data_IF_763236154037
#
_entry.id   IF_763236154037
#
_cell.length_a   1.000
_cell.length_b   1.000
_cell.length_c   1.000
_cell.angle_alpha   90.00
_cell.angle_beta   90.00
_cell.angle_gamma   90.00
#
_symmetry.space_group_name_H-M   'P 1'
#
loop_
_entity.id
_entity.type
_entity.pdbx_description
1 polymer ?
#
# COMPACT_ATOMS: atom_id res chain seq x y z
N UNK A 1 -23.43 -7.53 -12.51
CA UNK A 1 -24.41 -7.09 -10.43
C UNK A 1 -24.48 -5.71 -10.67
N UNK A 2 -25.40 -5.00 -10.68
CA UNK A 2 -25.24 -3.37 -10.28
C UNK A 2 -24.97 -2.49 -9.63
N UNK A 3 -24.19 -1.52 -9.89
CA UNK A 3 -23.24 -1.09 -9.15
C UNK A 3 -23.90 -0.38 -7.48
N UNK A 4 -24.03 -0.97 -6.89
CA UNK A 4 -23.98 -0.91 -5.34
C UNK A 4 -24.57 -2.09 -4.64
N UNK A 5 -24.44 -3.01 -4.77
CA UNK A 5 -25.48 -3.79 -4.12
C UNK A 5 -24.04 -4.81 -3.32
N UNK A 6 -24.60 -4.01 -1.71
CA UNK A 6 -23.21 -4.37 -0.55
C UNK A 6 -23.93 -5.81 -0.21
N UNK A 7 -23.38 -7.03 -0.14
CA UNK A 7 -23.56 -8.49 0.30
C UNK A 7 -22.60 -8.23 1.84
N UNK A 8 -23.73 -8.55 2.23
CA UNK A 8 -23.36 -8.69 3.99
C UNK A 8 -23.31 -9.92 4.17
N UNK A 9 -22.59 -10.58 4.52
CA UNK A 9 -22.95 -11.96 5.19
C UNK A 9 -22.39 -11.77 6.84
N UNK A 10 -23.27 -12.78 7.35
CA UNK A 10 -23.07 -12.92 8.78
C UNK A 10 -22.81 -14.52 8.94
N UNK A 11 -21.71 -14.69 9.50
CA UNK A 11 -21.11 -16.32 9.44
C UNK A 11 -21.42 -16.42 11.04
N UNK A 12 -22.03 -16.71 11.88
CA UNK A 12 -22.05 -17.86 12.41
C UNK A 12 -20.74 -18.48 12.87
N UNK A 13 -20.02 -18.73 13.53
CA UNK A 13 -19.12 -19.88 13.93
C UNK A 13 -19.48 -20.12 15.34
N UNK A 14 -19.55 -21.07 15.63
CA UNK A 14 -19.65 -21.79 17.26
C UNK A 14 -18.30 -22.11 16.74
N UNK A 15 -17.89 -21.97 18.21
CA UNK A 15 -16.47 -22.21 18.95
C UNK A 15 -16.25 -23.60 18.61
N UNK A 16 -15.45 -24.54 18.14
CA UNK A 16 -14.94 -25.75 17.94
C UNK A 16 -14.02 -26.09 19.37
N UNK A 17 -14.01 -26.55 20.10
CA UNK A 17 -13.11 -27.06 21.08
C UNK A 17 -11.25 -26.47 20.70
N UNK A 18 -10.99 -26.00 22.06
CA UNK A 18 -9.00 -25.35 21.91
C UNK A 18 -8.07 -25.96 21.74
N UNK A 19 -8.49 -26.55 20.23
CA UNK A 19 -7.14 -26.79 19.88
C UNK A 19 -6.67 -26.15 18.19
N UNK A 20 -5.76 -25.29 18.24
CA UNK A 20 -5.46 -24.56 16.83
C UNK A 20 -6.11 -25.22 15.55
N UNK A 21 -6.92 -24.68 15.03
CA UNK A 21 -7.33 -25.47 13.59
C UNK A 21 -7.48 -23.81 13.15
N UNK A 22 -6.88 -23.89 12.10
CA UNK A 22 -6.73 -23.07 10.38
C UNK A 22 -7.86 -23.16 9.84
N UNK A 23 -8.80 -22.11 9.96
CA UNK A 23 -10.19 -22.02 9.34
C UNK A 23 -9.96 -21.42 7.47
N UNK A 24 -9.44 -22.06 6.21
CA UNK A 24 -9.88 -21.89 4.75
C UNK A 24 -10.66 -21.70 4.37
N UNK A 25 -11.59 -20.12 4.08
CA UNK A 25 -12.50 -20.26 3.13
C UNK A 25 -12.02 -19.86 1.62
N UNK A 26 -12.80 -20.22 0.77
CA UNK A 26 -12.67 -20.06 -0.40
C UNK A 26 -13.84 -20.07 -0.99
N UNK A 27 -13.92 -18.56 -2.23
CA UNK A 27 -15.33 -18.43 -2.95
C UNK A 27 -14.81 -18.74 -4.27
N UNK A 28 -16.51 -19.07 -4.52
CA UNK A 28 -16.63 -19.68 -6.00
C UNK A 28 -17.96 -18.91 -6.09
N UNK A 29 -17.79 -17.78 -7.46
CA UNK A 29 -19.06 -17.25 -8.18
C UNK A 29 -19.65 -17.42 -9.03
N UNK A 30 -20.66 -18.59 -9.34
CA UNK A 30 -21.45 -18.67 -10.39
C UNK A 30 -21.71 -17.59 -11.52
N UNK A 31 -21.86 -17.81 -12.49
CA UNK A 31 -21.88 -16.74 -13.63
C UNK A 31 -23.62 -16.35 -13.41
N UNK A 32 -24.26 -16.92 -12.21
CA UNK A 32 -25.45 -16.75 -11.97
C UNK A 32 -26.27 -16.49 -10.22
N UNK A 33 -24.70 -16.22 -9.54
CA UNK A 33 -24.78 -15.79 -8.61
C UNK A 33 -25.50 -16.27 -7.29
N UNK A 34 -24.73 -17.40 -7.26
CA UNK A 34 -24.92 -18.32 -6.24
C UNK A 34 -23.86 -17.95 -5.55
N UNK A 35 -23.36 -17.97 -4.37
CA UNK A 35 -22.35 -18.28 -3.70
C UNK A 35 -22.53 -20.24 -3.10
N UNK A 36 -21.43 -20.67 -3.38
CA UNK A 36 -21.34 -21.63 -2.57
C UNK A 36 -20.11 -21.32 -1.85
N UNK A 37 -19.84 -22.28 -0.58
CA UNK A 37 -19.05 -22.10 0.41
C UNK A 37 -18.37 -23.78 0.71
N UNK A 38 -17.14 -23.88 0.55
CA UNK A 38 -16.31 -25.31 1.05
C UNK A 38 -15.69 -25.16 2.14
N UNK A 39 -16.14 -25.15 3.36
CA UNK A 39 -15.21 -25.21 4.55
C UNK A 39 -14.41 -26.23 4.16
N UNK A 40 -13.12 -26.32 3.91
CA UNK A 40 -11.98 -27.55 4.02
C UNK A 40 -11.67 -27.45 5.28
N UNK A 41 -12.11 -28.41 6.51
CA UNK A 41 -11.07 -28.49 7.60
C UNK A 41 -9.93 -29.16 7.39
N UNK A 42 -8.83 -28.95 7.66
CA UNK A 42 -7.63 -29.90 7.62
C UNK A 42 -7.61 -30.14 8.74
N UNK A 43 -7.97 -30.80 9.61
CA UNK A 43 -7.43 -31.98 10.99
C UNK A 43 -5.87 -32.26 10.56
N UNK A 44 -4.67 -31.33 11.13
CA UNK A 44 -4.13 -31.74 11.22
C UNK A 44 -3.76 -32.92 12.11
N UNK A 45 -3.57 -34.27 11.71
CA UNK A 45 -3.10 -35.74 12.30
C UNK A 45 -1.71 -35.32 12.12
N UNK A 46 -1.28 -35.35 13.02
CA UNK A 46 0.38 -35.21 14.15
C UNK A 46 1.37 -35.83 13.05
N UNK A 47 1.11 -36.47 11.68
CA UNK A 47 1.98 -37.01 10.47
C UNK A 47 2.23 -36.16 9.92
N UNK A 48 3.50 -35.30 9.77
CA UNK A 48 3.84 -34.10 8.30
C UNK A 48 3.21 -33.16 8.28
N UNK A 49 2.96 -32.36 9.30
CA UNK A 49 3.05 -30.72 9.14
C UNK A 49 4.11 -30.95 7.79
N UNK A 50 3.85 -29.82 6.84
CA UNK A 50 4.43 -29.37 5.48
C UNK A 50 5.63 -28.59 6.34
N UNK A 51 7.45 -29.49 5.86
CA UNK A 51 8.01 -28.51 7.00
C UNK A 51 7.72 -26.92 7.21
N UNK A 52 7.99 -26.22 8.35
CA UNK A 52 8.10 -24.87 8.45
C UNK A 52 9.38 -24.85 7.92
N UNK A 53 9.35 -23.33 7.59
CA UNK A 53 10.69 -22.89 7.03
C UNK A 53 11.66 -22.65 8.39
N UNK A 54 13.16 -23.25 8.36
CA UNK A 54 14.53 -23.25 9.35
C UNK A 54 14.20 -21.53 9.95
N UNK A 55 14.18 -22.09 11.15
CA UNK A 55 14.59 -20.83 11.91
C UNK A 55 15.70 -21.23 13.29
N UNK A 56 16.05 -20.16 13.09
CA UNK A 56 17.06 -19.84 14.61
C UNK A 56 16.52 -18.71 15.62
N UNK A 57 16.32 -19.56 16.67
CA UNK A 57 15.86 -18.15 17.37
C UNK A 57 17.15 -17.15 17.98
N UNK A 58 18.38 -17.72 18.29
CA UNK A 58 19.28 -17.34 17.90
C UNK A 58 19.79 -16.16 17.54
N UNK A 59 20.02 -16.74 16.10
CA UNK A 59 20.07 -15.55 14.98
C UNK A 59 19.45 -15.79 13.65
N UNK A 60 18.43 -15.59 13.63
CA UNK A 60 17.99 -15.53 12.11
C UNK A 60 18.22 -14.88 10.85
N UNK A 61 19.04 -14.30 10.93
CA UNK A 61 20.00 -13.82 9.86
C UNK A 61 21.40 -14.28 9.72
N UNK A 62 21.99 -15.33 10.40
CA UNK A 62 23.51 -15.87 10.20
C UNK A 62 23.35 -16.71 8.96
N UNK A 63 24.84 -16.98 8.60
CA UNK A 63 24.80 -17.75 7.17
C UNK A 63 24.17 -18.76 7.31
N UNK A 64 24.33 -19.72 8.45
CA UNK A 64 23.91 -21.14 9.09
C UNK A 64 22.32 -20.93 8.53
N UNK A 65 21.46 -20.45 9.14
CA UNK A 65 20.30 -19.97 9.10
C UNK A 65 19.69 -20.08 7.72
N UNK A 66 20.43 -19.17 6.94
CA UNK A 66 20.20 -19.00 5.78
C UNK A 66 20.60 -20.07 4.79
N UNK A 67 21.68 -20.56 4.49
CA UNK A 67 21.84 -21.63 4.23
C UNK A 67 20.84 -23.21 4.08
N UNK A 68 20.40 -23.09 5.53
CA UNK A 68 19.36 -24.18 5.91
C UNK A 68 17.87 -23.82 4.73
N UNK A 69 17.99 -22.39 5.04
CA UNK A 69 16.60 -22.28 4.45
C UNK A 69 16.66 -22.64 2.83
N UNK A 70 17.82 -21.96 2.11
CA UNK A 70 18.08 -22.49 0.81
C UNK A 70 18.32 -24.32 0.08
N UNK A 71 19.02 -24.87 1.45
CA UNK A 71 18.51 -26.13 1.25
C UNK A 71 17.25 -27.00 1.34
N UNK A 72 16.31 -26.02 2.30
CA UNK A 72 15.04 -26.56 2.37
C UNK A 72 13.88 -26.17 1.32
N UNK A 73 14.97 -25.29 0.36
CA UNK A 73 14.28 -25.05 -0.63
C UNK A 73 14.58 -25.89 -1.75
N UNK A 74 15.73 -26.31 -1.47
CA UNK A 74 16.40 -26.99 -2.74
C UNK A 74 15.76 -28.57 -3.07
N UNK A 75 15.51 -28.85 -1.66
CA UNK A 75 15.37 -30.00 -1.60
C UNK A 75 13.86 -30.39 -1.89
N UNK A 76 12.61 -29.21 -1.86
CA UNK A 76 11.60 -29.33 -2.09
C UNK A 76 11.06 -28.83 -3.88
N UNK A 77 11.64 -27.92 -4.13
CA UNK A 77 11.70 -27.65 -5.28
C UNK A 77 12.28 -27.88 -6.91
N UNK A 78 13.88 -28.49 -6.35
CA UNK A 78 14.68 -28.95 -7.59
C UNK A 78 15.16 -27.86 -7.80
N UNK A 79 15.07 -26.35 -7.42
CA UNK A 79 16.10 -25.23 -7.71
C UNK A 79 16.91 -25.25 -7.15
N UNK A 80 18.30 -24.76 -8.21
CA UNK A 80 19.18 -24.13 -7.35
C UNK A 80 19.20 -22.61 -7.04
N UNK A 81 19.50 -22.19 -6.16
CA UNK A 81 19.22 -20.89 -5.53
C UNK A 81 20.29 -20.10 -5.71
N UNK A 82 21.36 -20.29 -6.50
CA UNK A 82 22.50 -19.55 -7.09
C UNK A 82 22.94 -17.67 -7.26
N UNK A 83 21.33 -17.50 -7.91
CA UNK A 83 21.41 -16.18 -8.13
C UNK A 83 20.90 -15.29 -6.82
N UNK A 84 20.38 -15.57 -5.75
CA UNK A 84 19.64 -14.89 -5.27
C UNK A 84 20.66 -15.06 -3.80
N UNK A 85 21.74 -15.73 -3.91
CA UNK A 85 22.44 -16.46 -2.40
C UNK A 85 23.73 -15.20 -2.52
N UNK A 86 24.07 -14.49 -3.14
CA UNK A 86 24.70 -13.13 -2.75
C UNK A 86 24.62 -12.14 -2.49
N UNK A 87 23.92 -11.71 -1.56
CA UNK A 87 23.64 -10.11 -1.43
C UNK A 87 24.89 -9.62 -0.99
N UNK A 88 24.82 -8.07 -1.12
CA UNK A 88 26.12 -7.06 -1.07
C UNK A 88 26.12 -6.42 -0.27
N UNK A 89 25.40 -6.76 1.26
CA UNK A 89 25.03 -6.00 2.26
C UNK A 89 24.97 -7.42 3.28
N UNK A 90 25.25 -6.74 5.07
CA UNK A 90 24.86 -7.58 6.02
C UNK A 90 23.58 -8.28 6.04
N UNK A 91 23.08 -9.56 6.26
CA UNK A 91 21.71 -10.04 6.17
C UNK A 91 21.05 -9.21 7.54
N UNK A 92 21.85 -9.12 8.31
CA UNK A 92 21.54 -8.60 9.55
C UNK A 92 20.76 -7.16 9.49
N UNK A 93 21.58 -6.22 8.65
CA UNK A 93 20.90 -5.34 8.40
C UNK A 93 19.44 -4.99 7.42
N UNK A 94 18.96 -6.21 7.50
CA UNK A 94 17.75 -6.36 7.46
C UNK A 94 16.38 -6.47 8.80
N UNK A 95 17.22 -6.86 9.30
CA UNK A 95 16.35 -7.44 10.84
C UNK A 95 15.30 -6.55 10.87
N UNK A 96 14.10 -6.85 10.79
CA UNK A 96 13.00 -6.48 11.28
C UNK A 96 12.13 -5.54 9.84
N UNK A 97 12.69 -6.12 8.86
CA UNK A 97 12.32 -5.65 7.51
C UNK A 97 11.56 -6.86 6.34
N UNK A 98 12.42 -7.84 7.10
CA UNK A 98 11.98 -9.49 6.41
C UNK A 98 12.01 -10.88 7.12
N UNK A 99 11.26 -11.17 7.63
CA UNK A 99 11.42 -12.30 7.86
C UNK A 99 11.93 -13.65 7.06
N UNK A 100 12.87 -14.70 7.94
CA UNK A 100 13.12 -15.87 6.92
C UNK A 100 13.98 -15.21 5.90
N UNK A 101 14.72 -14.30 6.10
CA UNK A 101 15.90 -13.95 5.21
C UNK A 101 16.85 -15.13 4.10
N UNK A 102 16.30 -15.27 2.91
CA UNK A 102 16.69 -16.34 2.16
C UNK A 102 17.73 -16.13 1.02
N UNK A 103 17.45 -14.62 0.80
CA UNK A 103 18.77 -14.32 -0.26
C UNK A 103 17.89 -12.89 -0.80
N UNK A 104 18.64 -12.42 -1.72
CA UNK A 104 18.19 -11.07 -2.61
C UNK A 104 17.74 -11.40 -4.00
N UNK A 105 17.00 -10.58 -4.83
CA UNK A 105 16.63 -10.45 -6.09
C UNK A 105 17.08 -9.39 -6.41
N UNK A 106 17.75 -9.95 -7.77
CA UNK A 106 18.69 -9.31 -8.31
C UNK A 106 17.89 -8.14 -10.05
N UNK A 107 17.73 -6.98 -9.72
CA UNK A 107 17.17 -6.44 -10.40
C UNK A 107 17.69 -5.48 -11.60
N UNK A 108 17.66 -5.53 -13.09
CA UNK A 108 18.68 -4.70 -13.72
C UNK A 108 18.48 -3.08 -13.63
N UNK A 109 19.64 -2.57 -13.08
CA UNK A 109 19.11 -0.80 -12.87
C UNK A 109 19.18 0.18 -14.30
N UNK A 110 19.00 0.73 -14.88
CA UNK A 110 18.96 1.36 -15.55
C UNK A 110 18.88 2.95 -14.83
N UNK A 111 19.54 4.44 -16.12
CA UNK A 111 20.12 5.22 -15.67
C UNK A 111 19.04 6.25 -16.35
N UNK A 112 18.05 7.30 -16.35
CA UNK A 112 17.08 7.84 -17.19
C UNK A 112 17.06 9.74 -16.63
N UNK A 113 17.42 9.97 -17.97
CA UNK A 113 17.64 11.41 -17.55
C UNK A 113 18.52 12.57 -18.75
N UNK A 114 18.67 13.68 -18.71
CA UNK A 114 18.77 14.43 -17.58
C UNK A 114 16.59 14.47 -17.59
N UNK A 115 16.13 14.88 -16.39
CA UNK A 115 14.96 15.39 -16.11
C UNK A 115 14.85 16.89 -15.72
N UNK A 116 14.74 17.80 -16.58
CA UNK A 116 14.67 19.30 -16.10
C UNK A 116 13.86 19.56 -14.88
N UNK A 117 13.95 19.98 -14.11
CA UNK A 117 13.00 20.48 -12.95
C UNK A 117 13.05 21.79 -12.37
N UNK A 118 11.41 22.57 -12.75
CA UNK A 118 11.39 23.65 -11.53
C UNK A 118 10.31 23.63 -10.88
N UNK A 119 10.96 22.93 -9.58
CA UNK A 119 9.96 22.70 -8.35
C UNK A 119 10.15 23.20 -7.11
N UNK A 120 9.46 23.20 -6.21
CA UNK A 120 9.45 23.87 -4.96
C UNK A 120 10.32 23.50 -3.94
N UNK A 121 11.14 21.91 -4.05
CA UNK A 121 11.66 21.51 -3.20
C UNK A 121 13.02 21.24 -4.22
N UNK A 122 12.73 20.80 -5.27
CA UNK A 122 13.93 20.46 -6.32
C UNK A 122 13.92 21.29 -7.69
N UNK A 123 15.41 21.68 -7.86
CA UNK A 123 15.33 22.67 -9.09
C UNK A 123 16.57 22.37 -9.49
N UNK A 124 16.85 22.08 -10.92
CA UNK A 124 17.59 21.84 -12.07
C UNK A 124 17.69 20.25 -12.79
N UNK A 125 18.71 19.85 -12.74
CA UNK A 125 18.45 18.59 -13.61
C UNK A 125 18.66 17.20 -12.62
N UNK A 126 18.07 15.90 -13.34
CA UNK A 126 18.25 14.98 -12.22
C UNK A 126 17.92 14.11 -13.30
N UNK A 127 18.67 13.04 -12.64
CA UNK A 127 18.97 11.42 -12.95
C UNK A 127 18.36 10.81 -12.51
N UNK A 128 16.95 10.27 -13.25
CA UNK A 128 16.84 8.92 -12.16
C UNK A 128 16.65 7.46 -12.44
N UNK A 129 17.35 6.84 -11.41
CA UNK A 129 17.75 5.31 -11.50
C UNK A 129 16.24 4.52 -11.38
N UNK A 130 15.87 3.38 -12.65
CA UNK A 130 15.19 2.51 -13.13
C UNK A 130 15.29 1.11 -12.67
N UNK A 131 14.69 0.77 -11.37
CA UNK A 131 14.61 -1.23 -11.87
C UNK A 131 13.77 -1.53 -12.51
N UNK A 132 14.28 -2.31 -13.61
CA UNK A 132 13.28 -2.85 -14.28
C UNK A 132 13.45 -4.30 -14.61
N UNK A 133 12.66 -4.93 -14.82
CA UNK A 133 12.32 -6.37 -16.38
C UNK A 133 12.47 -5.55 -17.31
N UNK A 134 11.01 -4.61 -17.71
CA UNK A 134 10.42 -4.44 -19.02
C UNK A 134 11.20 -4.30 -19.77
N UNK A 135 11.96 -4.12 -21.14
CA UNK A 135 11.89 -4.21 -22.06
C UNK A 135 11.52 -2.54 -22.86
N UNK A 136 12.37 -2.00 -23.26
CA UNK A 136 12.52 -0.29 -23.50
C UNK A 136 11.90 0.73 -22.58
N UNK A 137 12.08 0.19 -21.57
CA UNK A 137 11.06 1.51 -20.19
C UNK A 137 12.28 2.04 -20.21
N UNK A 138 13.36 1.90 -20.00
CA UNK A 138 14.25 3.27 -19.83
C UNK A 138 14.50 4.35 -20.85
N UNK A 139 14.21 3.50 -22.10
CA UNK A 139 14.57 4.28 -23.18
C UNK A 139 13.19 5.20 -23.55
N UNK A 140 12.18 4.91 -22.94
CA UNK A 140 10.32 5.59 -23.02
C UNK A 140 10.53 6.70 -21.98
N UNK A 141 11.20 6.57 -21.03
CA UNK A 141 11.77 7.51 -19.63
C UNK A 141 12.59 8.53 -20.20
N UNK A 142 13.42 8.18 -20.55
CA UNK A 142 14.53 9.25 -21.68
C UNK A 142 14.05 9.96 -22.81
N UNK A 143 13.14 9.05 -23.67
CA UNK A 143 12.44 10.03 -24.63
C UNK A 143 11.50 11.53 -24.09
N UNK A 144 10.70 10.78 -23.08
CA UNK A 144 9.95 11.95 -22.49
C UNK A 144 10.62 12.94 -22.23
N UNK A 145 11.94 12.78 -20.82
CA UNK A 145 12.81 13.30 -20.50
C UNK A 145 13.38 14.23 -21.47
N UNK A 146 13.83 13.84 -22.27
CA UNK A 146 14.35 14.37 -23.50
C UNK A 146 13.39 16.16 -23.73
N UNK A 147 11.76 15.50 -24.18
CA UNK A 147 11.13 16.22 -24.99
C UNK A 147 10.68 17.57 -23.87
N UNK A 148 10.66 16.77 -22.37
CA UNK A 148 10.40 18.05 -21.05
C UNK A 148 11.75 18.74 -21.04
N UNK A 149 13.27 18.48 -21.09
CA UNK A 149 13.86 19.24 -21.45
C UNK A 149 14.08 20.20 -22.12
N UNK A 150 14.22 19.89 -23.68
CA UNK A 150 14.14 20.38 -24.82
C UNK A 150 12.86 21.70 -24.62
N UNK A 151 11.78 21.20 -23.77
CA UNK A 151 10.81 22.51 -23.91
C UNK A 151 10.68 23.15 -22.52
N UNK A 152 11.84 23.52 -21.83
CA UNK A 152 12.44 23.98 -20.18
C UNK A 152 11.70 23.56 -18.99
N UNK A 153 11.75 22.64 -19.10
CA UNK A 153 11.48 21.50 -18.16
C UNK A 153 10.01 21.57 -17.57
N UNK A 154 10.19 21.05 -16.42
CA UNK A 154 8.59 20.35 -15.64
C UNK A 154 8.64 21.69 -14.54
N UNK A 155 7.72 21.78 -14.17
CA UNK A 155 7.13 22.39 -12.99
C UNK A 155 6.57 21.19 -11.80
N UNK A 156 6.69 21.52 -10.75
CA UNK A 156 6.58 20.56 -10.03
C UNK A 156 5.64 21.49 -8.49
N UNK A 157 5.10 21.18 -7.90
CA UNK A 157 4.16 21.77 -6.87
C UNK A 157 3.87 20.48 -5.68
N UNK A 158 4.00 20.46 -5.12
CA UNK A 158 3.24 19.81 -3.61
C UNK A 158 2.41 20.10 -3.08
N UNK A 159 1.20 18.85 -3.62
CA UNK A 159 -0.20 19.93 -2.67
C UNK A 159 -0.53 19.01 -2.00
N UNK A 160 0.19 17.75 -1.76
CA UNK A 160 -0.41 16.75 -0.21
C UNK A 160 0.68 15.93 0.18
N UNK A 161 0.59 15.51 1.68
CA UNK A 161 1.71 14.23 2.21
C UNK A 161 1.14 13.90 3.18
N UNK A 162 0.26 13.11 2.65
CA UNK A 162 -0.38 12.37 3.76
C UNK A 162 0.20 10.59 3.49
N UNK A 163 0.43 9.95 5.31
CA UNK A 163 0.34 8.30 4.95
C UNK A 163 -0.85 8.23 6.32
N UNK A 164 -1.55 6.76 5.30
CA UNK A 164 -3.21 6.49 5.87
C UNK A 164 -2.98 5.10 7.03
N UNK A 165 -3.54 5.47 7.90
CA UNK A 165 -4.48 3.65 8.42
C UNK A 165 -5.77 4.00 8.39
N UNK A 166 -6.75 3.65 8.49
CA UNK A 166 -7.82 3.25 8.71
C UNK A 166 -9.08 2.49 9.25
N UNK A 167 -8.67 2.42 10.80
CA UNK A 167 -9.40 1.50 11.48
C UNK A 167 -11.24 2.46 11.53
N UNK A 168 -11.48 0.49 11.62
CA UNK A 168 -12.84 0.93 11.34
C UNK A 168 -13.76 0.38 12.53
N UNK A 169 -14.57 1.21 13.54
CA UNK A 169 -15.23 0.72 14.54
C UNK A 169 -17.22 0.53 14.65
N UNK A 170 -17.30 -0.44 14.95
CA UNK A 170 -18.51 -1.34 15.30
C UNK A 170 -19.31 -0.62 16.27
N UNK A 171 -20.60 -0.20 15.84
CA UNK A 171 -21.55 -0.06 16.82
C UNK A 171 -23.29 -0.76 16.55
N UNK A 172 -23.98 -0.28 17.63
CA UNK A 172 -25.36 -1.48 17.51
C UNK A 172 -26.35 -0.19 16.15
N UNK A 173 -26.12 0.74 16.15
CA UNK A 173 -26.80 1.53 15.25
C UNK A 173 -25.64 2.32 14.43
N UNK A 174 -26.15 3.21 13.75
CA UNK A 174 -25.94 4.73 12.98
C UNK A 174 -25.63 5.64 13.97
N UNK A 175 -26.47 5.68 14.92
CA UNK A 175 -26.41 7.08 16.20
C UNK A 175 -25.13 6.77 16.65
N UNK A 176 -24.70 5.93 17.29
CA UNK A 176 -23.51 5.05 18.05
C UNK A 176 -22.11 5.51 17.16
N UNK A 177 -21.75 5.40 15.50
CA UNK A 177 -21.16 5.60 14.84
C UNK A 177 -21.26 7.35 14.37
N UNK A 178 -21.91 7.76 14.57
CA UNK A 178 -22.04 9.40 14.64
C UNK A 178 -21.91 9.95 16.03
N UNK A 179 -21.82 9.41 16.95
CA UNK A 179 -21.72 10.03 17.84
C UNK A 179 -19.72 9.93 18.51
N UNK A 180 -19.08 8.77 17.85
CA UNK A 180 -17.79 8.57 17.71
C UNK A 180 -17.21 9.71 16.79
N UNK A 181 -17.66 9.98 15.55
CA UNK A 181 -17.37 10.43 14.95
C UNK A 181 -17.33 11.88 15.33
N UNK A 182 -18.37 12.75 15.88
CA UNK A 182 -18.51 14.01 16.78
C UNK A 182 -17.21 14.32 17.59
N UNK A 183 -17.36 12.78 18.96
CA UNK A 183 -16.22 12.60 19.44
C UNK A 183 -15.19 12.91 19.32
N UNK A 184 -14.59 12.27 17.92
CA UNK A 184 -12.93 12.63 17.48
C UNK A 184 -12.62 13.68 17.33
N UNK A 185 -13.39 14.47 16.59
CA UNK A 185 -13.47 15.90 15.89
C UNK A 185 -13.12 16.52 17.68
N UNK A 186 -13.86 16.07 18.26
CA UNK A 186 -13.58 17.28 19.69
C UNK A 186 -12.31 17.09 20.42
N UNK A 187 -11.55 15.39 20.57
CA UNK A 187 -10.84 15.12 21.09
C UNK A 187 -10.06 14.78 19.78
N UNK A 188 -9.47 15.91 19.09
CA UNK A 188 -8.52 15.78 18.79
C UNK A 188 -6.98 15.54 18.72
N UNK A 189 -6.74 16.44 19.59
CA UNK A 189 -6.00 17.30 20.43
C UNK A 189 -4.89 16.20 21.12
N UNK A 190 -5.96 15.39 21.69
CA UNK A 190 -5.39 14.13 22.71
C UNK A 190 -5.03 13.19 22.09
N UNK A 191 -6.05 12.91 21.15
CA UNK A 191 -5.33 11.72 20.15
C UNK A 191 -4.26 11.92 19.35
N UNK A 192 -3.82 13.21 19.28
CA UNK A 192 -2.49 14.10 18.02
C UNK A 192 -0.85 13.58 19.48
N UNK A 193 -1.68 14.01 20.91
CA UNK A 193 -0.68 13.30 21.56
C UNK A 193 -0.30 12.13 22.14
N UNK A 194 -1.08 10.80 22.01
CA UNK A 194 -1.35 10.03 21.64
C UNK A 194 -0.06 9.25 20.25
N UNK A 195 -0.73 9.58 19.59
CA UNK A 195 0.25 9.27 18.28
C UNK A 195 1.57 9.60 18.44
N UNK A 196 1.88 10.91 18.63
CA UNK A 196 3.24 11.23 19.30
C UNK A 196 4.18 10.71 20.34
N UNK A 197 3.37 10.07 21.23
CA UNK A 197 4.20 9.72 22.30
C UNK A 197 4.19 8.19 21.70
N UNK A 198 3.69 7.45 20.91
CA UNK A 198 4.13 6.51 20.43
C UNK A 198 5.31 6.47 19.51
N UNK A 199 5.49 7.04 18.59
CA UNK A 199 6.70 7.92 17.84
C UNK A 199 6.82 9.03 17.52
N UNK A 200 8.00 9.63 17.43
CA UNK A 200 8.67 11.18 17.32
C UNK A 200 8.64 11.41 16.21
N UNK A 201 8.00 10.18 15.11
CA UNK A 201 8.36 10.75 13.45
C UNK A 201 7.13 11.13 12.91
N UNK A 202 6.36 10.96 13.59
CA UNK A 202 4.49 10.91 13.22
C UNK A 202 4.12 11.34 13.91
N UNK A 203 2.97 12.35 12.77
CA UNK A 203 2.39 13.93 13.35
C UNK A 203 1.16 13.46 12.59
N UNK A 204 -0.35 13.26 14.03
CA UNK A 204 -1.31 12.85 13.14
C UNK A 204 -1.73 14.43 12.88
N UNK A 205 -2.26 14.52 11.16
CA UNK A 205 -2.82 15.56 11.22
C UNK A 205 -4.37 16.36 10.75
N UNK A 206 -4.43 14.79 10.96
CA UNK A 206 -6.51 15.20 11.16
C UNK A 206 -6.88 13.62 10.83
N UNK A 207 -7.77 13.58 11.41
CA UNK A 207 -9.24 12.17 10.93
C UNK A 207 -10.26 12.54 10.10
N UNK A 208 -10.07 11.99 9.20
CA UNK A 208 -11.30 11.84 7.70
C UNK A 208 -12.30 10.78 8.26
N UNK A 209 -13.70 10.77 8.40
CA UNK A 209 -14.28 10.08 8.83
C UNK A 209 -15.74 9.32 8.28
N UNK A 210 -16.00 8.21 7.47
CA UNK A 210 -17.24 8.06 7.06
C UNK A 210 -18.48 7.30 7.63
N UNK A 211 -19.06 7.27 7.70
CA UNK A 211 -20.09 6.69 8.20
C UNK A 211 -20.98 5.83 6.57
N UNK A 212 -21.24 4.32 7.63
CA UNK A 212 -21.93 3.76 6.11
C UNK A 212 -22.33 2.73 7.79
N UNK A 213 -24.34 2.72 7.43
CA UNK A 213 -24.60 1.88 8.51
C UNK A 213 -24.35 2.06 9.70
N UNK A 214 -23.68 0.92 10.57
CA UNK A 214 -23.48 1.21 12.35
C UNK A 214 -21.80 1.27 11.97
N UNK A 215 -21.52 1.51 11.08
CA UNK A 215 -19.46 1.93 11.01
C UNK A 215 -19.45 3.28 11.10
N UNK A 216 -18.56 3.38 11.55
CA UNK A 216 -17.33 4.58 11.38
C UNK A 216 -15.90 4.08 10.99
N UNK A 217 -16.11 4.21 9.57
CA UNK A 217 -15.02 4.10 8.89
C UNK A 217 -13.87 5.43 9.22
N UNK A 218 -12.72 5.15 9.58
CA UNK A 218 -12.11 6.78 9.98
C UNK A 218 -10.53 6.23 9.20
N UNK A 219 -9.59 7.40 8.93
CA UNK A 219 -8.69 7.25 8.44
C UNK A 219 -8.02 8.65 8.88
N UNK A 220 -7.38 7.84 9.24
CA UNK A 220 -5.75 8.58 10.25
C UNK A 220 -4.88 9.35 9.06
N UNK A 221 -4.50 10.55 8.78
CA UNK A 221 -3.77 11.21 8.09
C UNK A 221 -2.68 11.75 8.59
N UNK A 222 -1.54 11.39 8.55
CA UNK A 222 -0.30 11.24 9.22
C UNK A 222 0.78 12.01 7.75
N UNK A 223 1.59 12.98 8.88
CA UNK A 223 3.32 12.93 8.18
C UNK A 223 4.29 12.10 8.84
N UNK A 224 5.12 11.63 8.14
CA UNK A 224 6.04 10.51 8.56
C UNK A 224 7.60 11.29 7.60
N UNK A 225 7.79 12.33 7.93
CA UNK A 225 9.61 12.80 7.38
C UNK A 225 9.59 11.92 5.68
N UNK A 226 10.53 11.56 5.46
CA UNK A 226 10.98 11.16 4.54
C UNK A 226 10.77 9.48 3.86
N UNK A 227 10.11 8.85 5.30
CA UNK A 227 9.86 7.66 4.83
C UNK A 227 8.33 7.44 4.62
N UNK A 228 8.15 6.68 3.81
CA UNK A 228 6.93 5.77 3.89
C UNK A 228 6.04 5.50 4.93
N UNK A 229 6.24 5.29 6.29
CA UNK A 229 6.45 4.96 7.35
C UNK A 229 4.60 4.44 7.59
N UNK A 230 4.71 3.19 6.95
CA UNK A 230 3.47 2.49 6.77
C UNK A 230 3.39 1.71 8.23
N UNK A 231 4.56 1.50 8.77
CA UNK A 231 4.66 0.46 10.27
C UNK A 231 4.34 1.43 11.24
N UNK A 232 4.91 2.63 11.12
CA UNK A 232 4.60 3.90 12.27
C UNK A 232 3.52 4.34 12.43
N UNK A 233 3.02 4.66 11.23
CA UNK A 233 0.88 4.97 11.49
C UNK A 233 0.67 3.89 12.10
N UNK A 234 0.91 2.65 12.23
CA UNK A 234 0.07 1.38 12.19
C UNK A 234 0.23 1.50 13.37
N UNK A 235 1.51 1.66 14.42
CA UNK A 235 2.07 1.64 16.22
C UNK A 235 0.97 2.85 16.24
N UNK A 236 1.12 3.81 15.76
CA UNK A 236 0.41 5.21 16.29
C UNK A 236 -0.88 5.24 16.41
N UNK A 237 -1.40 4.79 14.95
CA UNK A 237 -3.59 4.51 14.92
C UNK A 237 -3.86 3.42 16.20
N UNK A 238 -2.86 2.31 16.42
CA UNK A 238 -3.21 1.78 17.50
C UNK A 238 -3.12 1.75 18.80
N UNK A 239 -2.08 2.50 19.07
CA UNK A 239 -1.90 3.49 20.51
C UNK A 239 -3.31 4.35 20.28
N UNK A 240 -3.79 5.54 19.71
CA UNK A 240 -4.87 6.07 19.35
C UNK A 240 -5.90 5.13 19.71
N UNK A 241 -5.95 3.96 19.26
CA UNK A 241 -7.32 3.21 19.01
C UNK A 241 -7.92 2.94 20.46
N UNK A 242 -6.47 2.08 21.12
CA UNK A 242 -6.61 1.87 22.60
C UNK A 242 -7.07 2.86 23.23
N UNK A 243 -6.54 4.13 23.05
CA UNK A 243 -6.58 5.56 24.15
C UNK A 243 -8.56 5.46 23.79
N UNK A 244 -9.24 5.53 22.04
CA UNK A 244 -10.30 6.14 22.08
C UNK A 244 -11.23 4.72 23.21
N UNK A 245 -10.90 3.45 22.77
CA UNK A 245 -11.87 2.45 23.33
C UNK A 245 -12.05 2.79 24.75
N UNK A 246 -10.77 3.43 25.86
CA UNK A 246 -10.91 3.60 27.18
C UNK A 246 -11.78 4.73 27.14
N UNK A 247 -11.44 5.37 26.04
CA UNK A 247 -11.94 7.51 26.95
C UNK A 247 -13.38 7.43 26.09
N UNK A 248 -13.87 7.11 24.92
CA UNK A 248 -14.96 7.46 24.72
C UNK A 248 -16.12 6.38 25.44
N UNK A 249 -17.33 7.39 25.68
CA UNK A 249 -18.17 6.90 26.17
C UNK A 249 -19.73 7.31 25.78
N UNK A 250 -19.86 7.65 24.97
CA UNK A 250 -21.22 8.21 23.78
C UNK A 250 -22.20 6.93 23.40
N UNK A 251 -21.27 5.78 22.85
CA UNK A 251 -21.90 4.73 22.79
C UNK A 251 -21.24 3.61 22.88
N UNK A 252 -21.60 2.37 23.24
CA UNK A 252 -20.95 1.28 23.33
C UNK A 252 -20.21 0.56 21.51
N UNK A 253 -18.80 0.74 21.76
CA UNK A 253 -18.15 -0.18 20.80
C UNK A 253 -18.37 -1.52 20.81
N UNK A 254 -18.78 -1.77 19.44
CA UNK A 254 -18.96 -3.43 20.09
C UNK A 254 -17.76 -4.20 19.37
N UNK A 255 -16.96 -3.94 18.41
CA UNK A 255 -15.40 -3.83 17.94
C UNK A 255 -14.97 -3.16 17.38
N UNK A 256 -13.36 -3.13 17.01
CA UNK A 256 -12.74 -2.50 16.10
C UNK A 256 -11.88 -3.14 15.08
N UNK A 257 -11.45 -2.96 14.16
CA UNK A 257 -10.65 -3.38 13.06
C UNK A 257 -9.66 -2.53 12.84
N UNK A 258 -8.71 -2.50 13.26
CA UNK A 258 -7.16 -1.41 12.97
C UNK A 258 -7.35 -1.22 11.39
N UNK A 259 -7.44 -2.10 10.46
CA UNK A 259 -7.38 -1.83 9.26
C UNK A 259 -8.87 -2.46 8.10
N UNK A 260 -9.54 -2.25 7.87
CA UNK A 260 -10.76 -2.21 6.57
C UNK A 260 -10.87 -1.99 5.12
N UNK A 261 -9.51 -1.93 4.62
CA UNK A 261 -9.34 -1.90 3.36
C UNK A 261 -9.74 -0.28 2.83
N UNK A 262 -10.08 0.48 3.77
CA UNK A 262 -10.08 1.68 3.48
C UNK A 262 -9.24 2.57 3.57
N UNK A 263 -7.43 2.45 3.95
CA UNK A 263 -6.17 3.24 3.61
C UNK A 263 -6.20 2.87 2.13
N UNK A 264 -6.43 1.97 1.51
CA UNK A 264 -6.68 2.13 0.44
C UNK A 264 -4.39 1.58 0.21
N UNK A 265 -4.13 0.91 0.54
CA UNK A 265 -2.93 0.62 0.17
C UNK A 265 -2.66 -0.11 -0.84
N UNK A 266 -2.02 0.71 -1.38
CA UNK A 266 -1.23 -0.29 -2.82
C UNK A 266 -2.12 -0.77 -4.14
N UNK A 267 -2.98 0.66 -3.90
CA UNK A 267 -4.25 0.42 -4.86
C UNK A 267 -4.90 1.82 -5.46
N UNK A 268 -5.29 1.97 -6.70
CA UNK A 268 -6.15 2.49 -7.61
C UNK A 268 -7.45 3.08 -6.70
N UNK A 269 -7.43 4.04 -6.36
CA UNK A 269 -9.17 4.27 -5.77
C UNK A 269 -9.60 5.43 -5.82
N UNK A 270 -10.82 5.77 -5.80
CA UNK A 270 -11.41 6.72 -5.46
C UNK A 270 -11.07 7.85 -5.02
N UNK A 271 -10.92 7.00 -3.53
CA UNK A 271 -10.59 8.13 -2.24
C UNK A 271 -9.19 8.72 -2.39
N UNK A 272 -8.08 8.05 -2.99
CA UNK A 272 -6.69 7.99 -3.23
C UNK A 272 -6.96 9.01 -4.62
N UNK A 273 -7.57 9.14 -5.52
CA UNK A 273 -7.69 10.37 -6.47
C UNK A 273 -7.90 11.69 -6.00
N UNK A 274 -9.02 11.35 -5.03
CA UNK A 274 -9.26 12.78 -4.38
C UNK A 274 -8.45 13.27 -2.66
N UNK A 275 -8.23 12.74 -2.00
CA UNK A 275 -7.67 12.89 -1.01
C UNK A 275 -6.32 12.26 -0.81
N UNK A 276 -5.44 11.28 -2.20
CA UNK A 276 -3.97 11.11 -1.88
C UNK A 276 -3.37 10.22 -0.96
N UNK A 277 -2.42 9.19 -1.08
CA UNK A 277 -1.75 8.79 -0.50
C UNK A 277 -0.26 8.80 -0.60
N UNK A 278 0.45 8.61 0.24
CA UNK A 278 1.74 9.53 0.33
C UNK A 278 1.73 11.11 0.05
N UNK A 279 2.93 11.37 -1.28
CA UNK A 279 3.15 12.51 -1.85
C UNK A 279 2.51 13.11 -3.06
N UNK A 280 1.53 14.41 -2.86
CA UNK A 280 0.36 14.31 -4.24
C UNK A 280 1.28 15.62 -4.75
N UNK A 281 1.66 15.27 -6.07
CA UNK A 281 2.78 16.10 -6.84
C UNK A 281 1.92 16.65 -8.00
N UNK A 282 1.70 17.84 -8.36
CA UNK A 282 1.28 17.95 -9.87
C UNK A 282 2.68 18.31 -10.42
N UNK A 283 2.71 18.00 -11.64
CA UNK A 283 3.71 18.41 -12.84
C UNK A 283 3.13 18.75 -13.89
N UNK A 284 3.92 20.04 -14.29
CA UNK A 284 3.24 20.76 -15.35
C UNK A 284 4.42 20.82 -16.48
N UNK A 285 4.28 20.79 -18.01
CA UNK A 285 5.22 21.24 -18.51
C UNK A 285 4.14 21.45 -19.77
N UNK A 286 5.18 22.66 -20.91
CA UNK A 286 4.58 23.06 -22.00
C UNK A 286 5.17 22.69 -23.24
N UNK A 287 4.59 21.31 -23.66
CA UNK A 287 5.48 20.98 -24.80
C UNK A 287 6.01 21.67 -25.29
N UNK A 288 6.93 22.04 -26.39
CA UNK A 288 7.59 22.82 -27.87
C UNK A 288 7.09 21.87 -29.03
N UNK A 289 6.48 22.27 -30.16
CA UNK A 289 5.89 21.93 -31.02
C UNK A 289 7.12 21.06 -31.85
N UNK A 290 8.44 21.97 -31.66
CA UNK A 290 9.62 21.38 -32.77
C UNK A 290 10.00 20.12 -31.60
N UNK A 291 10.03 20.09 -30.53
CA UNK A 291 10.84 19.00 -29.49
C UNK A 291 9.46 17.83 -29.47
N UNK A 292 8.44 17.86 -29.74
CA UNK A 292 7.76 16.96 -30.24
C UNK A 292 7.79 16.35 -31.33
N UNK A 293 7.83 17.06 -32.78
CA UNK A 293 8.09 16.67 -33.78
C UNK A 293 9.18 15.93 -33.99
N UNK A 294 10.81 16.65 -33.11
CA UNK A 294 12.08 16.03 -33.59
C UNK A 294 12.32 15.02 -32.54
N UNK A 295 11.64 15.07 -31.62
CA UNK A 295 12.19 13.53 -30.61
C UNK A 295 10.88 12.51 -31.38
N UNK A 296 9.40 12.69 -31.06
CA UNK A 296 8.41 11.99 -31.02
C UNK A 296 7.89 11.47 -31.98
N UNK A 297 8.61 12.29 -33.13
CA UNK A 297 7.57 12.17 -34.52
C UNK A 297 6.43 12.42 -34.66
N UNK A 298 5.79 13.28 -33.34
CA UNK A 298 4.24 13.43 -33.14
C UNK A 298 4.03 14.54 -33.44
N UNK A 299 2.41 14.86 -33.51
CA UNK A 299 2.00 16.44 -34.31
C UNK A 299 1.58 17.09 -32.67
N UNK A 300 0.89 17.92 -32.62
CA UNK A 300 -0.14 18.56 -31.27
C UNK A 300 -1.45 17.88 -31.10
N UNK A 301 -1.66 17.39 -32.18
CA UNK A 301 -2.88 17.12 -32.47
C UNK A 301 -3.05 15.77 -32.20
N UNK A 302 -2.53 14.78 -32.68
CA UNK A 302 -2.20 13.90 -32.17
C UNK A 302 -1.91 13.14 -31.30
N UNK A 303 -1.05 13.91 -30.16
CA UNK A 303 -0.56 13.85 -28.58
C UNK A 303 -2.14 14.56 -27.83
N UNK A 304 -3.04 15.48 -28.34
CA UNK A 304 -4.02 15.86 -27.35
C UNK A 304 -5.22 14.24 -27.84
N UNK A 305 -5.55 13.90 -28.62
CA UNK A 305 -6.16 12.84 -29.11
C UNK A 305 -6.13 11.55 -28.48
N UNK A 306 -4.57 11.40 -28.22
CA UNK A 306 -3.98 10.21 -28.08
C UNK A 306 -4.22 10.75 -26.05
N UNK A 307 -3.80 11.79 -25.66
CA UNK A 307 -4.49 11.99 -24.34
C UNK A 307 -6.22 11.62 -23.95
N UNK A 308 -6.85 12.22 -24.58
CA UNK A 308 -8.25 11.77 -24.54
C UNK A 308 -8.87 10.69 -24.27
N UNK A 309 -7.67 9.61 -25.38
CA UNK A 309 -8.11 8.61 -25.02
C UNK A 309 -7.72 7.93 -23.94
N UNK A 310 -6.47 7.95 -23.65
CA UNK A 310 -5.74 7.09 -22.98
C UNK A 310 -6.49 7.37 -21.04
N UNK A 311 -6.84 8.65 -21.45
CA UNK A 311 -8.07 9.08 -19.94
C UNK A 311 -9.57 8.45 -19.70
N UNK A 312 -10.09 8.21 -21.35
CA UNK A 312 -11.17 7.49 -21.10
C UNK A 312 -10.97 6.19 -20.87
N UNK A 313 -10.07 5.72 -21.32
CA UNK A 313 -9.43 4.12 -20.97
C UNK A 313 -8.98 3.97 -19.72
N UNK A 314 -8.20 4.85 -18.51
CA UNK A 314 -7.97 4.69 -17.10
C UNK A 314 -8.89 4.84 -16.82
N UNK A 315 -10.31 5.53 -16.83
CA UNK A 315 -11.46 6.00 -16.39
C UNK A 315 -12.17 4.47 -16.43
N UNK A 316 -12.14 3.91 -17.65
CA UNK A 316 -13.12 2.50 -18.15
C UNK A 316 -12.30 1.14 -17.19
N UNK A 317 -10.85 0.88 -17.25
CA UNK A 317 -10.13 0.18 -17.01
C UNK A 317 -9.88 0.33 -15.23
N UNK A 318 -10.26 1.57 -14.69
CA UNK A 318 -10.19 1.56 -12.77
C UNK A 318 -8.68 2.05 -12.94
N UNK A 319 -7.81 1.46 -13.66
CA UNK A 319 -6.70 1.40 -13.50
C UNK A 319 -5.80 2.94 -13.35
N UNK A 320 -4.51 3.24 -12.47
CA UNK A 320 -3.98 4.48 -12.44
C UNK A 320 -3.15 3.99 -14.09
N UNK A 321 -2.41 5.43 -14.56
CA UNK A 321 -1.62 5.90 -15.82
C UNK A 321 -0.59 5.75 -15.20
N UNK A 322 0.52 4.69 -15.38
CA UNK A 322 1.68 4.44 -14.97
C UNK A 322 3.17 4.62 -16.06
N UNK A 323 3.77 5.95 -16.34
CA UNK A 323 4.66 5.83 -17.10
C UNK A 323 4.88 6.51 -18.37
#
# INVERSE_FOLDING_TARGET
>A
FPLGTLLTFELDIEPLSDDQHSLQLAFDVDPFGSLEFEVTDRLHTGEHAPGTVPRDPADDYSKAAIDARREFIRERSGVELEHIARPSFDPHETQGNIEHFTGVAQIPLGIAGPLLVDGQHANGEFYVPLATTEGTLVASYNRGMKVIHESGGVKCTVVGDNMQRAPVFLFEDARGARSLADWLNANLDEIRKVCADSDPFVHLKYIDYYLSTRFCFTRFNFTTGDAAGMNMVSKATFAACNWILQNFRGAEIRDFFLEANFATDKKASQINTMRSRGKRVIAECVVKRDALRDIMDADTVQLYQHGKVANVGTMMSGANNNG
#
